data_IF_553704338952
#
_entry.id   IF_553704338952
#
_cell.length_a   1.000
_cell.length_b   1.000
_cell.length_c   1.000
_cell.angle_alpha   90.00
_cell.angle_beta   90.00
_cell.angle_gamma   90.00
#
_symmetry.space_group_name_H-M   'P 1'
#
loop_
_entity.id
_entity.type
_entity.pdbx_description
1 polymer ?
#
# COMPACT_ATOMS: atom_id res chain seq x y z
N UNK A 1 12.24 15.00 7.05
CA UNK A 1 11.24 14.90 6.15
C UNK A 1 10.83 13.64 6.51
N UNK A 2 9.79 13.20 7.53
CA UNK A 2 9.36 12.08 7.75
C UNK A 2 8.62 11.21 6.39
N UNK A 3 9.40 10.04 5.60
CA UNK A 3 8.76 9.26 5.12
C UNK A 3 7.29 8.22 5.39
N UNK A 4 6.39 7.85 4.57
CA UNK A 4 5.50 7.16 4.69
C UNK A 4 5.97 6.21 3.53
N UNK A 5 5.27 5.13 4.22
CA UNK A 5 5.04 3.93 2.84
C UNK A 5 4.18 3.34 2.59
N UNK A 6 3.32 3.37 1.45
CA UNK A 6 2.50 2.96 1.17
C UNK A 6 2.71 1.70 0.55
N UNK A 7 2.12 0.39 1.68
CA UNK A 7 1.63 -0.99 1.30
C UNK A 7 0.47 -1.08 0.65
N UNK A 8 0.58 -1.63 -0.60
CA UNK A 8 -0.82 -2.41 -2.05
C UNK A 8 -0.50 -3.75 -1.14
N UNK A 9 -1.46 -3.91 -0.72
CA UNK A 9 -2.55 -5.28 -0.60
C UNK A 9 -3.88 -5.87 -1.57
N UNK A 10 -3.93 -6.55 -1.87
CA UNK A 10 -5.54 -7.02 -3.00
C UNK A 10 -6.04 -6.44 -2.43
N UNK A 11 -6.65 -6.20 -1.27
CA UNK A 11 -8.18 -5.80 -0.71
C UNK A 11 -7.84 -4.70 0.25
N UNK A 12 -6.79 -4.21 0.41
CA UNK A 12 -6.17 -3.20 1.14
C UNK A 12 -5.14 -2.18 0.90
N UNK A 13 -5.01 -0.85 1.33
CA UNK A 13 -3.93 -0.04 0.82
C UNK A 13 -3.74 0.79 2.30
N UNK A 14 -2.53 0.38 2.91
CA UNK A 14 -1.95 1.09 4.25
C UNK A 14 -0.88 1.91 3.96
N UNK A 15 -1.25 3.34 4.38
CA UNK A 15 -0.01 4.32 4.57
C UNK A 15 0.77 4.19 6.15
N UNK A 16 1.85 3.68 5.75
CA UNK A 16 2.80 3.34 7.22
C UNK A 16 4.00 4.79 7.79
N UNK A 17 4.16 5.13 9.05
CA UNK A 17 5.41 6.00 9.09
C UNK A 17 6.65 5.11 8.58
N UNK A 18 7.73 5.47 8.23
CA UNK A 18 8.78 4.58 7.93
C UNK A 18 9.35 4.63 8.65
N UNK A 19 9.38 5.75 10.11
CA UNK A 19 10.38 5.47 11.14
C UNK A 19 9.87 4.45 12.72
N UNK A 20 8.47 4.75 12.46
CA UNK A 20 8.25 4.03 14.02
C UNK A 20 7.13 2.70 13.42
N UNK A 21 6.73 2.76 11.75
CA UNK A 21 6.04 1.25 11.39
C UNK A 21 4.85 1.50 12.00
N UNK A 22 4.15 2.52 12.69
CA UNK A 22 3.19 3.47 12.69
C UNK A 22 1.72 3.10 11.31
N UNK A 23 0.91 2.48 11.28
CA UNK A 23 -0.02 3.11 10.52
C UNK A 23 -0.95 4.17 10.64
N UNK A 24 -0.44 4.79 9.90
CA UNK A 24 -1.42 6.45 9.98
C UNK A 24 -2.63 6.18 9.25
N UNK A 25 -2.94 5.24 7.97
CA UNK A 25 -4.18 5.71 7.45
C UNK A 25 -4.41 3.88 6.50
N UNK A 26 -5.50 3.69 6.82
CA UNK A 26 -6.01 2.06 5.87
C UNK A 26 -7.22 2.36 5.35
N UNK A 27 -7.00 2.13 3.66
CA UNK A 27 -7.97 2.39 2.92
C UNK A 27 -8.44 0.64 2.52
N UNK A 28 -9.86 0.24 2.79
CA UNK A 28 -10.03 -1.11 1.89
C UNK A 28 -11.25 -1.13 1.20
N UNK A 29 -10.94 -1.59 0.19
CA UNK A 29 -12.11 -2.42 -1.07
C UNK A 29 -11.18 -2.89 -2.11
N UNK A 30 -11.94 -3.04 -3.22
CA UNK A 30 -12.08 -4.09 -4.36
C UNK A 30 -11.28 -3.28 -5.55
N UNK A 31 -10.84 -2.13 -5.72
CA UNK A 31 -10.69 -1.21 -6.56
C UNK A 31 -8.90 -1.26 -6.10
N UNK A 32 -8.37 -2.10 -6.46
CA UNK A 32 -6.70 -1.35 -5.95
C UNK A 32 -5.90 -0.41 -6.33
N UNK A 33 -6.00 0.04 -8.01
CA UNK A 33 -5.69 1.47 -8.56
C UNK A 33 -6.27 2.25 -7.57
N UNK A 34 -7.58 2.69 -7.34
CA UNK A 34 -8.45 3.87 -6.89
C UNK A 34 -8.07 3.87 -5.05
N UNK A 35 -7.63 2.74 -4.59
CA UNK A 35 -7.35 2.98 -3.71
C UNK A 35 -5.63 3.01 -3.68
N UNK A 36 -4.43 3.15 -4.23
CA UNK A 36 -3.30 3.61 -4.19
C UNK A 36 -3.36 5.40 -4.86
N UNK A 37 -4.46 5.52 -5.62
CA UNK A 37 -4.66 7.22 -5.90
C UNK A 37 -5.16 8.00 -5.34
N UNK A 38 -5.90 7.20 -4.32
CA UNK A 38 -6.42 7.85 -3.02
C UNK A 38 -5.19 7.87 -1.75
N UNK A 39 -4.39 7.36 -1.58
CA UNK A 39 -3.15 7.22 -0.58
C UNK A 39 -2.22 7.81 -0.91
N UNK A 40 -1.76 7.95 -2.57
CA UNK A 40 -1.12 9.21 -2.84
C UNK A 40 -1.53 10.51 -2.92
N UNK A 41 -2.71 10.31 -3.43
CA UNK A 41 -3.36 12.18 -2.97
C UNK A 41 -3.77 12.55 -1.85
N UNK A 42 -3.55 11.78 -0.55
CA UNK A 42 -3.59 11.93 0.64
C UNK A 42 -2.01 11.98 1.43
N UNK A 43 -1.32 11.41 0.77
CA UNK A 43 0.18 11.92 0.71
C UNK A 43 1.26 13.35 0.27
N UNK A 44 1.02 13.73 -1.06
CA UNK A 44 1.16 14.45 -1.51
C UNK A 44 0.67 16.07 -0.99
N UNK A 45 -0.87 15.61 -0.49
CA UNK A 45 -1.41 16.78 0.21
C UNK A 45 -0.43 17.10 1.48
N UNK A 46 -0.22 15.72 2.04
CA UNK A 46 0.84 16.56 3.75
C UNK A 46 1.76 16.95 3.00
N UNK A 47 2.33 17.13 2.20
CA UNK A 47 3.98 17.28 1.78
C UNK A 47 4.57 16.08 2.37
N UNK A 48 4.03 15.14 2.35
CA UNK A 48 4.88 13.48 3.01
C UNK A 48 5.82 13.25 1.94
N UNK A 49 7.49 12.39 1.84
CA UNK A 49 7.86 11.97 1.09
C UNK A 49 7.35 10.35 1.23
N UNK A 50 6.79 9.77 -0.08
CA UNK A 50 6.50 8.27 -0.51
C UNK A 50 7.33 7.30 -1.06
N UNK A 51 7.27 6.27 0.14
CA UNK A 51 7.50 4.94 -1.71
C UNK A 51 6.63 4.16 -0.99
N UNK A 52 5.98 3.03 -2.98
CA UNK A 52 5.07 2.50 -3.01
C UNK A 52 5.70 1.32 -2.80
N UNK A 53 5.08 0.09 -1.71
CA UNK A 53 5.33 -0.95 -1.80
C UNK A 53 4.12 -2.16 -2.16
N UNK A 54 4.07 -2.46 -2.95
CA UNK A 54 3.09 -3.65 -3.45
C UNK A 54 3.28 -5.35 -2.77
N UNK A 55 2.54 -5.61 -2.11
CA UNK A 55 1.98 -7.00 -1.77
C UNK A 55 2.72 -7.71 -2.78
N UNK A 56 3.98 -8.60 -3.15
CA UNK A 56 3.96 -9.76 -3.87
C UNK A 56 2.87 -10.28 -3.72
N UNK A 57 1.99 -10.67 -4.77
CA UNK A 57 0.95 -11.65 -5.08
C UNK A 57 1.83 -12.98 -4.53
N UNK A 58 1.67 -13.92 -3.75
CA UNK A 58 2.07 -15.05 -3.94
C UNK A 58 1.51 -16.11 -5.16
N UNK A 59 2.17 -16.54 -5.66
CA UNK A 59 1.40 -17.10 -7.27
C UNK A 59 0.71 -18.20 -6.79
N UNK A 60 0.05 -18.03 -6.48
CA UNK A 60 -1.42 -19.51 -6.45
C UNK A 60 -1.28 -20.06 -7.28
N UNK A 61 -0.13 -20.74 -8.10
CA UNK A 61 0.05 -21.67 -9.18
C UNK A 61 0.84 -23.04 -8.79
N UNK A 62 -0.15 -23.48 -7.88
CA UNK A 62 0.21 -24.91 -7.23
C UNK A 62 -0.52 -25.83 -8.69
N UNK A 63 -1.06 -25.53 -9.61
CA UNK A 63 -1.69 -26.03 -10.70
C UNK A 63 -0.49 -26.38 -11.48
N UNK A 64 -0.19 -28.03 -11.02
CA UNK A 64 0.03 -29.46 -11.52
C UNK A 64 1.41 -29.46 -11.20
N UNK A 65 1.47 -29.81 -9.86
CA UNK A 65 2.91 -31.05 -10.39
C UNK A 65 2.26 -32.59 -9.83
N UNK A 66 2.29 -33.02 -11.25
CA UNK A 66 1.95 -34.46 -11.58
C UNK A 66 2.98 -35.12 -11.65
#
# INVERSE_FOLDING_TARGET
MYGVVVYVKPDEVLTVDAETGEILRRISGCHRDLLVSQALFYCRNAGEVLKIVYQREESACTAYQK
#
